data_IF_092885036502
#
_entry.id   IF_092885036502
#
_cell.length_a   1.000
_cell.length_b   1.000
_cell.length_c   1.000
_cell.angle_alpha   90.00
_cell.angle_beta   90.00
_cell.angle_gamma   90.00
#
_symmetry.space_group_name_H-M   'P 1'
#
loop_
_entity.id
_entity.type
_entity.pdbx_description
1 polymer ?
#
# COMPACT_ATOMS: atom_id res chain seq x y z
N UNK A 1 -33.59 2.57 -18.56
CA UNK A 1 -34.27 2.88 -17.26
C UNK A 1 -33.45 1.95 -16.36
N UNK A 2 -32.00 2.26 -15.66
CA UNK A 2 -31.43 1.61 -14.90
C UNK A 2 -31.94 0.76 -13.40
N UNK A 3 -32.19 -0.13 -12.94
CA UNK A 3 -33.01 -0.22 -11.24
C UNK A 3 -32.51 0.21 -10.27
N UNK A 4 -33.14 0.31 -9.50
CA UNK A 4 -32.38 0.78 -8.09
C UNK A 4 -31.98 -0.19 -7.52
N UNK A 5 -31.21 -1.05 -7.66
CA UNK A 5 -30.31 -2.36 -7.67
C UNK A 5 -28.93 -1.98 -8.58
N UNK A 6 -29.15 -1.29 -9.46
CA UNK A 6 -27.92 -1.02 -10.21
C UNK A 6 -27.79 0.34 -9.86
N UNK A 7 -28.02 1.43 -9.70
CA UNK A 7 -28.11 2.58 -8.77
C UNK A 7 -26.92 2.27 -7.68
N UNK A 8 -27.50 1.66 -6.59
CA UNK A 8 -26.97 0.97 -5.47
C UNK A 8 -25.52 0.90 -5.75
N UNK A 9 -25.48 -0.13 -6.45
CA UNK A 9 -23.77 -0.67 -6.92
C UNK A 9 -22.80 0.38 -7.37
N UNK A 10 -23.62 1.72 -7.92
CA UNK A 10 -22.50 2.76 -8.33
C UNK A 10 -22.30 3.58 -7.41
N UNK A 11 -22.26 3.96 -6.51
CA UNK A 11 -22.10 4.55 -4.91
C UNK A 11 -20.61 4.14 -5.31
N UNK A 12 -19.65 5.34 -6.20
CA UNK A 12 -17.95 5.23 -6.45
C UNK A 12 -17.69 5.41 -4.70
N UNK A 13 -16.70 4.48 -4.36
CA UNK A 13 -15.56 4.54 -3.64
C UNK A 13 -15.11 5.98 -3.68
N UNK A 14 -15.07 6.74 -2.80
CA UNK A 14 -13.98 8.24 -2.78
C UNK A 14 -12.86 7.97 -1.96
N UNK A 15 -11.44 7.66 -2.54
CA UNK A 15 -10.81 7.75 -2.55
C UNK A 15 -9.98 8.65 -2.37
N UNK A 16 -9.34 8.96 -1.17
CA UNK A 16 -8.23 10.08 -1.18
C UNK A 16 -6.76 9.52 -0.93
N UNK A 17 -5.71 9.95 -1.53
CA UNK A 17 -4.47 10.02 -0.74
C UNK A 17 -4.23 11.28 -0.48
N UNK A 18 -3.74 11.37 0.94
CA UNK A 18 -2.98 12.68 1.95
C UNK A 18 -1.91 12.36 2.49
N UNK A 19 -0.82 13.00 2.80
CA UNK A 19 0.20 12.83 3.30
C UNK A 19 0.22 12.70 5.08
N UNK A 20 0.91 11.83 5.39
CA UNK A 20 0.88 10.86 6.78
C UNK A 20 0.82 11.54 7.71
N UNK A 21 1.67 13.02 7.68
CA UNK A 21 1.50 14.14 8.47
C UNK A 21 0.10 15.11 8.12
N UNK A 22 -1.03 14.74 8.02
CA UNK A 22 -2.52 14.92 7.75
C UNK A 22 -3.04 14.26 8.77
N UNK A 23 -2.69 13.28 9.33
CA UNK A 23 -3.26 11.96 10.45
C UNK A 23 -3.16 12.38 11.48
N UNK A 24 -4.39 12.00 11.94
CA UNK A 24 -4.10 11.88 13.61
C UNK A 24 -3.11 11.18 13.92
N UNK A 25 -1.80 10.62 14.94
CA UNK A 25 -1.49 10.34 14.99
C UNK A 25 -1.82 8.93 15.95
N UNK A 26 -2.68 9.15 16.51
CA UNK A 26 -3.41 8.10 17.27
C UNK A 26 -4.32 7.16 16.72
N UNK A 27 -4.53 7.17 15.13
CA UNK A 27 -5.20 6.44 14.25
C UNK A 27 -4.21 5.78 13.49
N UNK A 28 -2.91 6.27 13.52
CA UNK A 28 -1.83 4.99 13.52
C UNK A 28 -1.11 4.60 14.28
N UNK A 29 -1.35 4.91 15.43
CA UNK A 29 -1.48 4.34 16.86
C UNK A 29 -2.33 2.87 16.76
N UNK A 30 -3.93 3.44 16.21
CA UNK A 30 -4.82 2.04 16.27
C UNK A 30 -4.48 1.28 15.56
N UNK A 31 -4.33 1.61 14.05
CA UNK A 31 -3.74 1.01 12.96
C UNK A 31 -2.42 0.02 12.95
N UNK A 32 -1.62 0.43 13.55
CA UNK A 32 -0.29 -0.74 13.85
C UNK A 32 -0.20 -1.65 14.65
N UNK A 33 -1.17 -1.23 16.11
CA UNK A 33 -1.23 -2.25 16.78
C UNK A 33 -2.44 -2.83 16.64
N UNK A 34 -3.06 -2.72 15.92
CA UNK A 34 -4.43 -3.72 15.17
C UNK A 34 -3.62 -5.58 15.11
N UNK A 35 -4.41 -6.22 16.12
CA UNK A 35 -3.87 -7.57 16.32
C UNK A 35 -3.62 -8.32 14.95
N UNK A 36 -4.98 -8.27 13.82
CA UNK A 36 -5.40 -8.78 12.58
C UNK A 36 -4.24 -7.96 11.41
N UNK A 37 -4.23 -6.79 11.68
CA UNK A 37 -2.90 -5.94 11.18
C UNK A 37 -1.40 -6.61 11.09
N UNK A 38 -0.84 -6.56 12.60
CA UNK A 38 0.10 -6.87 13.09
C UNK A 38 0.27 -8.60 12.62
N UNK A 39 -0.47 -9.45 12.36
CA UNK A 39 -0.55 -10.63 11.48
C UNK A 39 0.27 -10.32 9.92
N UNK A 40 -0.28 -9.38 9.30
CA UNK A 40 0.13 -9.53 7.83
C UNK A 40 1.63 -8.73 7.65
N UNK A 41 2.02 -7.96 9.05
CA UNK A 41 3.15 -7.55 9.06
C UNK A 41 4.52 -7.97 9.71
N UNK A 42 5.17 -8.75 9.06
CA UNK A 42 6.81 -9.38 9.32
C UNK A 42 7.62 -8.23 10.50
N UNK A 43 7.74 -7.32 9.75
CA UNK A 43 8.67 -6.24 10.80
C UNK A 43 7.43 -5.11 11.93
N UNK A 44 6.16 -5.61 11.60
CA UNK A 44 5.83 -4.88 13.13
C UNK A 44 5.70 -5.34 13.99
N UNK A 45 5.70 -4.72 15.00
CA UNK A 45 5.80 -4.83 16.51
C UNK A 45 4.71 -4.20 17.14
N UNK A 46 4.50 -5.10 18.23
CA UNK A 46 3.52 -4.60 19.11
C UNK A 46 3.73 -3.53 20.19
N UNK A 47 3.13 -2.52 20.89
CA UNK A 47 3.43 -1.30 21.66
C UNK A 47 4.37 -0.21 20.99
N UNK A 48 3.12 -0.03 19.73
CA UNK A 48 3.45 0.79 18.51
C UNK A 48 2.80 2.45 19.89
N UNK A 49 3.56 3.12 20.43
CA UNK A 49 3.01 4.18 21.47
C UNK A 49 2.94 5.59 20.19
N UNK A 50 2.13 6.68 20.89
CA UNK A 50 2.01 7.76 20.20
C UNK A 50 3.40 8.48 19.74
N UNK A 51 4.27 8.39 20.73
CA UNK A 51 5.94 8.96 20.76
C UNK A 51 6.30 8.32 19.29
N UNK A 52 6.29 6.93 19.04
CA UNK A 52 6.70 6.18 17.88
C UNK A 52 6.17 6.21 16.51
N UNK A 53 4.86 6.66 16.93
CA UNK A 53 3.70 6.59 15.60
C UNK A 53 3.99 8.26 15.06
N UNK A 54 4.42 9.62 16.23
CA UNK A 54 5.04 10.57 15.55
C UNK A 54 6.02 10.15 14.92
N UNK A 55 7.65 10.01 15.02
CA UNK A 55 8.77 9.58 14.69
C UNK A 55 8.65 8.52 13.52
N UNK A 56 7.81 7.57 13.29
CA UNK A 56 7.29 6.91 12.47
C UNK A 56 6.62 7.85 11.28
N UNK A 57 5.60 8.53 11.24
CA UNK A 57 4.84 9.17 10.55
C UNK A 57 6.10 10.14 9.85
N UNK A 58 6.67 10.97 10.47
CA UNK A 58 7.80 11.75 10.24
C UNK A 58 8.62 11.10 9.17
N UNK A 59 9.55 10.07 9.56
CA UNK A 59 10.70 9.49 8.87
C UNK A 59 9.66 8.38 7.35
N UNK A 60 8.79 8.13 7.87
CA UNK A 60 7.77 7.74 6.26
C UNK A 60 7.58 8.73 5.25
N UNK A 61 7.40 10.29 6.00
CA UNK A 61 6.77 10.90 5.29
C UNK A 61 7.98 12.06 4.46
N UNK A 62 9.04 11.85 4.78
CA UNK A 62 10.39 12.78 4.27
C UNK A 62 10.58 11.75 3.36
N UNK A 63 10.54 10.47 2.91
CA UNK A 63 10.89 10.25 2.21
C UNK A 63 10.34 11.04 0.64
N UNK A 64 9.17 11.35 0.27
CA UNK A 64 8.47 12.47 -0.66
C UNK A 64 9.72 13.56 -1.11
N UNK A 65 10.37 14.02 0.18
CA UNK A 65 11.32 15.65 -0.08
C UNK A 65 12.63 15.09 -0.60
N UNK A 66 13.34 13.47 0.08
CA UNK A 66 14.41 12.57 -0.13
C UNK A 66 14.49 12.01 -1.79
N UNK A 67 13.38 11.20 -1.93
CA UNK A 67 13.39 10.21 -3.11
C UNK A 67 12.35 11.09 -4.73
N UNK A 68 11.37 12.24 -4.02
CA UNK A 68 10.33 12.18 -4.63
C UNK A 68 8.72 11.17 -4.92
N UNK A 69 8.92 10.22 -3.75
CA UNK A 69 7.28 9.40 -3.85
C UNK A 69 7.96 8.96 -1.99
N UNK A 70 6.88 8.48 -1.81
CA UNK A 70 6.69 8.23 -0.30
C UNK A 70 4.82 7.45 -0.13
N UNK A 71 4.80 7.04 0.93
CA UNK A 71 3.70 6.63 1.01
C UNK A 71 2.91 7.41 1.83
N UNK A 72 1.29 7.25 1.27
CA UNK A 72 0.43 8.17 1.97
C UNK A 72 -0.62 7.71 2.94
N UNK A 73 -1.23 8.30 3.37
CA UNK A 73 -2.63 8.10 4.05
C UNK A 73 -3.58 7.75 3.00
N UNK A 74 -4.84 6.58 3.50
CA UNK A 74 -5.62 6.28 2.56
C UNK A 74 -6.60 6.51 3.38
N UNK A 75 -7.89 7.62 3.00
CA UNK A 75 -9.14 7.53 3.37
C UNK A 75 -10.21 7.35 1.67
N UNK A 76 -11.45 6.32 2.82
CA UNK A 76 -12.31 5.88 2.27
C UNK A 76 -13.69 6.68 2.52
N UNK A 77 -14.16 7.33 2.00
CA UNK A 77 -15.57 8.33 2.07
C UNK A 77 -15.00 8.77 3.34
N UNK A 78 -14.05 9.37 3.37
CA UNK A 78 -13.62 10.67 4.22
C UNK A 78 -13.34 9.88 6.00
N UNK A 79 -13.31 8.67 5.94
CA UNK A 79 -12.65 7.61 6.55
C UNK A 79 -11.45 6.92 6.58
N UNK A 80 -10.78 7.30 7.22
CA UNK A 80 -9.06 7.04 7.55
C UNK A 80 -8.75 4.95 7.50
N UNK A 81 -8.41 4.66 6.17
CA UNK A 81 -8.55 3.34 6.20
C UNK A 81 -7.40 2.62 6.17
N UNK A 82 -5.99 3.25 6.54
CA UNK A 82 -4.77 3.03 6.14
C UNK A 82 -3.54 3.78 5.88
N UNK A 83 -2.41 3.04 5.40
CA UNK A 83 -1.14 4.04 4.43
C UNK A 83 -1.01 2.64 3.76
N UNK A 84 -0.42 3.34 2.50
CA UNK A 84 0.50 2.79 1.40
C UNK A 84 1.16 3.58 0.43
N UNK A 85 1.67 3.04 -0.37
CA UNK A 85 2.40 3.52 -1.69
C UNK A 85 4.09 3.25 -1.63
N UNK A 86 4.59 4.06 -2.38
CA UNK A 86 5.81 3.54 -2.63
C UNK A 86 6.41 4.04 -1.68
N UNK A 87 7.58 3.42 -1.24
CA UNK A 87 8.75 3.56 -0.24
C UNK A 87 9.89 2.97 -0.67
N UNK A 88 11.57 3.92 -0.93
CA UNK A 88 12.38 3.60 -0.67
C UNK A 88 13.07 2.33 -0.15
N UNK A 89 13.71 1.12 -1.23
CA UNK A 89 13.84 -0.21 -0.44
C UNK A 89 15.11 -0.48 -1.40
N UNK A 90 16.39 -0.24 -1.46
CA UNK A 90 17.84 -0.62 -1.89
C UNK A 90 17.65 0.19 -3.21
N UNK A 91 17.40 1.27 -3.62
CA UNK A 91 17.63 1.89 -4.88
C UNK A 91 16.00 1.14 -5.97
N UNK A 92 15.15 0.66 -5.07
CA UNK A 92 13.74 0.82 -5.84
C UNK A 92 12.47 1.32 -5.09
N UNK A 93 11.56 1.51 -5.85
CA UNK A 93 10.13 1.47 -5.61
C UNK A 93 9.35 0.70 -5.12
N UNK A 94 9.02 0.45 -4.08
CA UNK A 94 8.07 -0.59 -3.48
C UNK A 94 7.06 -0.54 -2.85
N UNK A 95 6.02 -1.03 -3.54
CA UNK A 95 4.64 -1.13 -3.32
C UNK A 95 4.03 -1.61 -1.66
N UNK A 96 3.90 -0.91 -0.79
CA UNK A 96 3.41 -1.58 0.59
C UNK A 96 2.21 -0.83 0.82
N UNK A 97 1.12 -1.49 1.58
CA UNK A 97 -0.30 -0.93 1.72
C UNK A 97 -0.40 -1.72 2.94
N UNK A 98 -0.61 -1.14 3.48
CA UNK A 98 -1.44 -1.50 5.36
C UNK A 98 -2.96 -0.91 5.36
N UNK A 99 -3.61 -1.54 5.45
CA UNK A 99 -5.29 -1.44 5.87
C UNK A 99 -6.23 -2.19 7.07
N UNK A 100 -6.47 -1.28 7.65
CA UNK A 100 -7.40 -1.70 9.00
C UNK A 100 -8.46 -2.90 8.05
N UNK A 101 -8.63 -3.26 8.80
CA UNK A 101 -9.67 -5.08 8.85
C UNK A 101 -10.88 -4.58 7.93
N UNK A 102 -11.60 -3.58 8.22
CA UNK A 102 -13.06 -3.62 8.27
C UNK A 102 -13.01 -2.90 6.29
N UNK A 103 -11.76 -1.88 5.81
CA UNK A 103 -11.39 -1.79 4.38
C UNK A 103 -10.37 -2.98 3.73
N UNK A 104 -10.38 -4.06 3.67
CA UNK A 104 -9.69 -5.11 3.25
C UNK A 104 -10.31 -5.63 1.87
N UNK A 105 -11.73 -5.49 1.74
CA UNK A 105 -12.20 -5.67 0.68
C UNK A 105 -12.49 -4.69 -0.46
N UNK A 106 -11.42 -3.66 -0.21
CA UNK A 106 -10.90 -2.33 -0.58
C UNK A 106 -9.49 -2.40 -1.27
N UNK A 107 -8.68 -3.51 -0.85
CA UNK A 107 -7.88 -3.63 -1.01
C UNK A 107 -6.62 -3.82 -2.87
N UNK A 108 -7.97 -4.37 -3.47
CA UNK A 108 -7.60 -4.06 -4.44
C UNK A 108 -7.32 -3.08 -5.29
N UNK A 109 -8.55 -2.48 -5.04
CA UNK A 109 -8.63 -1.22 -5.96
C UNK A 109 -8.14 0.12 -5.46
N UNK A 110 -7.68 -0.20 -4.26
CA UNK A 110 -6.79 0.96 -3.61
C UNK A 110 -5.34 0.40 -4.57
N UNK A 111 -4.74 -0.77 -4.40
CA UNK A 111 -2.98 -1.53 -4.79
C UNK A 111 -2.92 -0.82 -6.39
N UNK A 112 -4.39 -0.72 -6.94
CA UNK A 112 -4.50 -0.57 -8.94
C UNK A 112 -4.27 0.85 -8.61
N UNK A 113 -5.01 1.34 -7.90
CA UNK A 113 -5.03 3.40 -7.72
C UNK A 113 -3.20 4.07 -8.00
N UNK A 114 -2.65 2.94 -6.91
CA UNK A 114 -1.20 3.16 -6.65
C UNK A 114 -0.40 3.22 -7.35
N UNK A 115 -0.48 1.78 -8.12
CA UNK A 115 0.08 1.44 -9.34
C UNK A 115 -0.36 2.08 -10.68
N UNK A 116 -1.27 2.71 -11.28
CA UNK A 116 -1.87 3.84 -11.84
C UNK A 116 -0.86 5.17 -12.02
N UNK A 117 -1.20 5.80 -10.35
CA UNK A 117 -0.14 6.46 -9.83
C UNK A 117 1.47 6.64 -10.23
N UNK A 118 1.60 5.38 -9.97
CA UNK A 118 3.33 5.19 -9.86
C UNK A 118 3.68 5.61 -11.33
N UNK A 119 2.83 4.70 -12.36
CA UNK A 119 3.28 5.18 -13.97
C UNK A 119 2.65 6.38 -14.82
N UNK A 120 1.78 6.58 -14.14
CA UNK A 120 1.40 7.92 -15.04
C UNK A 120 1.60 9.24 -14.57
N UNK A 121 1.49 9.38 -12.55
CA UNK A 121 1.96 10.76 -12.72
C UNK A 121 3.56 10.92 -11.97
N UNK A 122 3.31 9.76 -11.83
CA UNK A 122 5.30 9.50 -11.16
C UNK A 122 6.31 9.34 -11.99
N UNK A 123 5.93 8.94 -13.01
CA UNK A 123 6.63 8.23 -13.87
C UNK A 123 7.79 7.04 -13.63
N UNK A 124 7.31 6.29 -12.98
CA UNK A 124 8.22 5.11 -11.88
C UNK A 124 8.53 4.46 -13.18
N UNK A 125 9.63 3.91 -13.51
CA UNK A 125 10.10 2.60 -14.86
C UNK A 125 10.05 1.47 -14.17
N UNK A 126 10.24 1.25 -13.01
CA UNK A 126 9.60 -0.35 -12.69
C UNK A 126 8.91 0.09 -11.08
N UNK A 127 8.17 -0.61 -10.51
CA UNK A 127 7.58 -0.95 -9.13
C UNK A 127 7.86 -2.21 -8.43
N UNK A 128 8.10 -2.51 -7.03
CA UNK A 128 8.40 -3.40 -6.30
C UNK A 128 7.00 -3.91 -5.73
N UNK A 129 7.24 -5.33 -5.23
CA UNK A 129 6.74 -5.90 -3.82
C UNK A 129 7.48 -6.48 -3.41
N UNK A 130 7.46 -6.72 -2.15
CA UNK A 130 8.06 -7.79 -1.27
C UNK A 130 6.87 -8.81 -0.52
N UNK A 131 6.68 -10.13 -0.52
CA UNK A 131 5.92 -11.15 0.03
C UNK A 131 6.53 -11.49 0.63
N UNK A 132 6.58 -12.21 2.07
CA UNK A 132 7.06 -13.09 2.82
C UNK A 132 6.43 -14.51 2.40
N UNK A 133 7.58 -15.84 2.22
CA UNK A 133 7.07 -16.93 1.55
C UNK A 133 5.38 -17.17 2.41
N UNK A 134 5.33 -17.01 3.83
CA UNK A 134 4.36 -17.29 4.25
C UNK A 134 2.82 -17.38 3.15
N UNK A 135 3.04 -16.07 2.54
CA UNK A 135 2.14 -15.35 1.71
C UNK A 135 2.07 -16.45 0.55
N UNK A 136 1.08 -17.55 0.46
CA UNK A 136 0.84 -18.27 -1.04
C UNK A 136 -0.19 -17.61 -1.80
N UNK A 137 -1.05 -17.09 -1.18
CA UNK A 137 -2.16 -16.31 -2.11
C UNK A 137 -1.23 -14.90 -3.73
N UNK A 138 -0.92 -15.76 -4.43
CA UNK A 138 0.16 -14.74 -5.35
C UNK A 138 -0.66 -14.85 -6.78
N UNK A 139 -1.83 -15.67 -6.96
CA UNK A 139 -2.02 -15.29 -8.42
C UNK A 139 -2.54 -13.81 -8.88
N UNK A 140 -2.96 -12.91 -8.22
CA UNK A 140 -3.81 -11.93 -8.25
C UNK A 140 -2.62 -11.11 -9.16
N UNK A 141 -1.16 -11.32 -8.41
CA UNK A 141 0.07 -10.78 -8.79
C UNK A 141 0.68 -10.90 -9.88
N UNK A 142 0.58 -11.82 -10.12
CA UNK A 142 0.60 -12.43 -11.78
C UNK A 142 -0.44 -12.04 -12.42
N UNK A 143 -1.65 -11.75 -12.04
CA UNK A 143 -2.65 -11.49 -12.89
C UNK A 143 -2.70 -10.20 -13.48
N UNK A 144 -1.76 -9.14 -12.93
CA UNK A 144 -1.24 -7.73 -13.00
C UNK A 144 -0.20 -7.31 -13.72
N UNK A 145 0.32 -8.87 -13.72
CA UNK A 145 1.97 -8.73 -14.93
C UNK A 145 3.00 -8.32 -14.08
N UNK A 146 2.95 -8.46 -12.49
CA UNK A 146 3.99 -9.02 -11.89
C UNK A 146 4.94 -10.34 -12.30
N UNK A 147 6.28 -9.88 -12.16
CA UNK A 147 7.41 -10.86 -12.58
C UNK A 147 8.30 -11.38 -11.30
N UNK A 148 8.69 -12.81 -11.31
CA UNK A 148 9.44 -12.83 -9.93
C UNK A 148 10.60 -11.93 -10.34
N UNK A 149 11.60 -11.63 -9.12
CA UNK A 149 12.49 -10.72 -9.31
C UNK A 149 13.67 -10.94 -8.40
N UNK A 150 13.76 -12.22 -7.85
CA UNK A 150 14.68 -12.71 -6.72
C UNK A 150 14.09 -12.28 -5.26
N UNK A 151 14.80 -12.67 -4.36
CA UNK A 151 14.42 -12.57 -3.17
C UNK A 151 15.52 -11.69 -2.61
N UNK A 152 15.13 -11.13 -0.80
CA UNK A 152 15.64 -10.53 -0.23
C UNK A 152 16.10 -10.45 1.13
N UNK A 153 16.87 -10.22 1.67
CA UNK A 153 16.63 -10.26 3.52
C UNK A 153 16.67 -8.90 3.87
N UNK A 154 15.52 -8.76 4.91
CA UNK A 154 15.69 -7.12 5.42
C UNK A 154 15.09 -7.68 7.06
N UNK A 155 16.39 -6.86 7.67
CA UNK A 155 16.02 -7.15 9.32
C UNK A 155 15.94 -8.63 9.62
N UNK A 156 16.61 -9.76 9.29
CA UNK A 156 16.14 -11.07 9.30
C UNK A 156 14.89 -11.41 8.92
N UNK A 157 14.28 -11.00 8.07
CA UNK A 157 13.37 -11.45 7.42
C UNK A 157 13.01 -11.70 5.99
N UNK A 158 12.84 -12.88 5.35
CA UNK A 158 12.94 -13.30 4.33
C UNK A 158 11.95 -12.64 3.42
N UNK A 159 12.04 -12.30 2.12
CA UNK A 159 10.98 -11.50 1.19
C UNK A 159 11.12 -12.25 -0.18
N UNK A 160 10.21 -12.94 -0.72
CA UNK A 160 10.64 -12.47 -2.26
C UNK A 160 9.86 -11.47 -2.70
N UNK A 161 10.93 -10.88 -3.98
CA UNK A 161 10.83 -10.09 -4.72
C UNK A 161 9.68 -9.90 -6.14
N UNK A 162 8.84 -9.27 -6.62
CA UNK A 162 8.38 -9.32 -7.62
C UNK A 162 7.97 -7.86 -8.24
N UNK A 163 8.48 -7.71 -9.31
CA UNK A 163 8.61 -6.42 -10.48
C UNK A 163 7.57 -6.30 -11.30
N UNK A 164 7.32 -5.29 -11.16
CA UNK A 164 6.45 -4.48 -12.85
C UNK A 164 6.44 -4.03 -13.28
N UNK A 165 6.69 -3.53 -14.45
CA UNK A 165 7.20 -2.29 -15.37
C UNK A 165 6.12 -1.90 -16.34
N UNK A 166 5.66 -1.15 -16.20
CA UNK A 166 4.71 -0.65 -17.24
C UNK A 166 3.94 -1.04 -18.43
N UNK A 167 5.00 -1.55 -19.04
CA UNK A 167 4.97 -2.63 -20.36
C UNK A 167 4.36 -4.26 -20.20
N UNK A 168 4.29 -4.15 -18.95
CA UNK A 168 4.12 -5.54 -18.43
C UNK A 168 2.79 -5.36 -18.11
N UNK A 169 2.22 -4.74 -17.25
CA UNK A 169 1.10 -4.35 -16.96
C UNK A 169 -0.05 -4.61 -17.52
N UNK A 170 -1.15 -5.20 -16.69
CA UNK A 170 -1.95 -5.97 -17.80
C UNK A 170 -3.14 -5.21 -17.74
N UNK A 171 -3.34 -5.22 -18.93
CA UNK A 171 -4.49 -4.23 -20.02
C UNK A 171 -5.71 -3.94 -18.44
N UNK A 172 -6.34 -4.87 -18.06
CA UNK A 172 -7.09 -4.77 -16.98
C UNK A 172 -7.11 -3.28 -15.56
N UNK A 173 -5.81 -3.10 -15.98
CA UNK A 173 -5.06 -1.94 -14.77
C UNK A 173 -4.91 -0.89 -16.03
N UNK A 174 -4.72 -0.56 -16.82
CA UNK A 174 -4.68 0.98 -17.61
C UNK A 174 -6.27 0.97 -17.84
#
# INVERSE_FOLDING_TARGET
MLSLVEAVFNLRMLLKFKRLTEVDPLDIVSLNNNPDVLLQMPLGSANFDLAKAKEWTQQKDAQWQQYGYGPWAIFIDQQFAGWGGLQYEEGDADLALVLHPNFWGSGKAIFIAIVKRAFTSMGMESITILLPPSRTRIKGIFRLGFQPDGEVDIEGTHFQRFRLYPHTMARSVT
#
